data_IF_626570952765
#
_entry.id   IF_626570952765
#
_cell.length_a   1.000
_cell.length_b   1.000
_cell.length_c   1.000
_cell.angle_alpha   90.00
_cell.angle_beta   90.00
_cell.angle_gamma   90.00
#
_symmetry.space_group_name_H-M   'P 1'
#
loop_
_entity.id
_entity.type
_entity.pdbx_description
1 polymer ?
#
# COMPACT_ATOMS: atom_id res chain seq x y z
N UNK A 1 -2.72 -10.43 -25.98
CA UNK A 1 -0.68 -10.25 -25.68
C UNK A 1 -0.92 -10.45 -24.62
N UNK A 2 -0.76 -11.97 -24.16
CA UNK A 2 -0.90 -12.68 -22.26
C UNK A 2 1.07 -12.45 -22.28
N UNK A 3 1.51 -11.42 -21.66
CA UNK A 3 3.03 -11.44 -21.21
C UNK A 3 3.36 -11.76 -20.26
N UNK A 4 3.33 -13.51 -20.12
CA UNK A 4 2.97 -14.83 -19.15
C UNK A 4 3.96 -14.04 -17.97
N UNK A 5 3.84 -13.28 -17.21
CA UNK A 5 5.18 -13.20 -16.20
C UNK A 5 4.99 -13.90 -15.49
N UNK A 6 5.63 -14.99 -15.10
CA UNK A 6 6.53 -16.43 -14.09
C UNK A 6 6.86 -15.34 -13.38
N UNK A 7 6.18 -14.79 -12.07
CA UNK A 7 6.22 -14.36 -11.47
C UNK A 7 6.76 -15.71 -10.20
N UNK A 8 8.15 -16.08 -9.73
CA UNK A 8 8.34 -16.74 -9.10
C UNK A 8 7.70 -16.35 -7.88
N UNK A 9 6.57 -17.86 -6.92
CA UNK A 9 5.80 -17.92 -6.37
C UNK A 9 7.11 -17.52 -4.78
N UNK A 10 7.52 -17.83 -4.38
CA UNK A 10 8.85 -17.10 -3.71
C UNK A 10 8.73 -15.72 -3.76
N UNK A 11 8.53 -14.85 -4.48
CA UNK A 11 8.92 -13.27 -4.48
C UNK A 11 7.45 -12.54 -4.24
N UNK A 12 6.55 -13.64 -5.12
CA UNK A 12 5.24 -13.06 -4.36
C UNK A 12 4.92 -13.29 -2.85
N UNK A 13 4.84 -14.03 -1.92
CA UNK A 13 4.77 -14.63 -0.70
C UNK A 13 5.58 -13.53 -0.19
N UNK A 14 7.29 -13.37 -0.40
CA UNK A 14 7.56 -12.62 -0.21
C UNK A 14 7.48 -10.95 0.40
N UNK A 15 7.09 -10.94 -0.81
CA UNK A 15 6.62 -9.42 -1.21
C UNK A 15 5.12 -8.91 -0.36
N UNK A 16 4.56 -9.64 -0.57
CA UNK A 16 3.48 -10.09 0.68
C UNK A 16 4.08 -9.49 2.02
N UNK A 17 5.08 -10.19 2.60
CA UNK A 17 4.99 -10.21 4.02
C UNK A 17 6.05 -8.74 4.16
N UNK A 18 7.06 -8.33 3.64
CA UNK A 18 7.61 -7.01 3.21
C UNK A 18 7.09 -6.19 3.18
N UNK A 19 5.85 -6.07 2.21
CA UNK A 19 5.31 -4.87 2.34
C UNK A 19 4.41 -4.64 3.40
N UNK A 20 3.42 -6.12 4.13
CA UNK A 20 3.25 -5.77 5.51
C UNK A 20 4.32 -5.41 6.60
N UNK A 21 5.50 -5.80 6.59
CA UNK A 21 6.51 -5.26 7.60
C UNK A 21 6.78 -3.81 7.17
N UNK A 22 6.80 -3.10 5.81
CA UNK A 22 7.21 -2.36 5.65
C UNK A 22 5.90 -0.99 5.97
N UNK A 23 4.63 -1.50 6.29
CA UNK A 23 3.40 -0.64 6.44
C UNK A 23 3.24 -0.85 7.75
N UNK A 24 3.71 -1.55 8.75
CA UNK A 24 3.82 -2.28 9.80
C UNK A 24 4.69 -0.92 10.73
N UNK A 25 5.82 -1.37 10.55
CA UNK A 25 7.13 -0.17 10.71
C UNK A 25 6.75 1.38 10.52
N UNK A 26 6.15 1.76 9.18
CA UNK A 26 6.27 3.64 8.87
C UNK A 26 4.94 3.74 9.80
N UNK A 27 4.37 2.72 10.22
CA UNK A 27 3.15 3.42 10.77
C UNK A 27 3.90 3.31 12.81
N UNK A 28 4.71 2.09 13.10
CA UNK A 28 5.34 2.83 14.21
C UNK A 28 6.33 4.09 14.20
N UNK A 29 6.93 4.14 13.41
CA UNK A 29 8.19 5.28 13.05
C UNK A 29 7.31 6.24 12.42
N UNK A 30 7.03 7.17 12.55
CA UNK A 30 6.47 8.55 11.54
C UNK A 30 8.07 9.06 10.83
N UNK A 31 7.37 9.20 9.47
CA UNK A 31 8.45 9.55 8.48
C UNK A 31 8.55 11.29 9.05
N UNK A 32 7.17 11.93 9.37
CA UNK A 32 7.04 13.46 10.29
C UNK A 32 6.47 13.22 11.12
N UNK A 33 6.95 13.20 12.41
CA UNK A 33 6.30 13.47 13.77
C UNK A 33 4.98 14.49 13.70
N UNK A 34 5.53 15.65 12.84
CA UNK A 34 4.25 17.01 13.02
C UNK A 34 3.47 17.14 12.14
N UNK A 35 3.77 15.84 10.75
CA UNK A 35 2.38 15.90 10.02
C UNK A 35 1.80 13.96 9.62
N UNK A 36 1.14 13.64 10.60
CA UNK A 36 0.51 12.20 10.74
C UNK A 36 0.10 12.02 9.67
N UNK A 37 -0.67 13.10 9.08
CA UNK A 37 -1.52 12.54 7.84
C UNK A 37 0.02 12.24 6.67
N UNK A 38 0.86 13.07 6.23
CA UNK A 38 1.93 12.75 5.29
C UNK A 38 2.44 11.03 5.53
N UNK A 39 2.73 10.98 6.95
CA UNK A 39 3.43 9.78 7.54
C UNK A 39 2.69 8.41 7.13
N UNK A 40 1.13 8.89 7.23
CA UNK A 40 0.20 7.49 7.13
C UNK A 40 0.09 7.42 4.90
N UNK A 41 0.45 8.42 4.67
CA UNK A 41 0.22 8.40 3.32
C UNK A 41 1.22 7.86 2.41
N UNK A 42 2.63 8.01 3.54
CA UNK A 42 3.87 7.35 2.99
C UNK A 42 3.94 5.70 2.88
N UNK A 43 3.31 5.46 4.72
CA UNK A 43 3.35 4.06 4.96
C UNK A 43 1.89 3.16 4.04
N UNK A 44 0.89 3.86 3.33
CA UNK A 44 0.51 3.33 2.47
C UNK A 44 0.76 2.95 0.82
N UNK A 45 1.84 4.42 0.53
CA UNK A 45 2.44 4.46 -0.69
C UNK A 45 3.52 2.88 -0.83
N UNK A 46 4.08 3.46 -0.02
CA UNK A 46 5.16 1.91 0.18
C UNK A 46 4.69 0.74 -0.11
N UNK A 47 3.34 0.74 0.76
CA UNK A 47 2.75 -0.83 0.66
C UNK A 47 2.48 -0.87 -0.40
N UNK A 48 1.48 -0.10 -1.37
CA UNK A 48 1.70 -0.16 -2.32
C UNK A 48 2.76 -0.50 -3.34
N UNK A 49 3.41 0.24 -3.22
CA UNK A 49 4.65 -0.16 -4.23
C UNK A 49 4.98 -1.12 -4.02
N UNK A 50 5.71 -1.74 -2.90
CA UNK A 50 6.20 -3.13 -2.54
C UNK A 50 5.43 -4.51 -3.46
N UNK A 51 3.85 -4.47 -3.51
CA UNK A 51 2.95 -5.07 -3.42
C UNK A 51 2.98 -4.74 -5.41
N UNK A 52 3.19 -4.26 -5.74
CA UNK A 52 3.29 -3.30 -7.38
C UNK A 52 4.02 -4.37 -7.91
N UNK A 53 5.26 -3.73 -7.24
CA UNK A 53 6.51 -4.54 -7.68
C UNK A 53 6.77 -5.84 -7.75
N UNK A 54 6.17 -6.77 -6.67
CA UNK A 54 6.41 -8.31 -6.43
C UNK A 54 4.93 -8.52 -6.93
N UNK A 55 4.09 -8.14 -7.15
CA UNK A 55 2.91 -8.90 -7.94
C UNK A 55 1.94 -9.67 -6.71
N UNK A 56 2.38 -9.33 -5.23
CA UNK A 56 2.18 -10.19 -3.91
C UNK A 56 -0.11 -9.93 -4.33
N UNK A 57 -0.37 -9.41 -4.45
CA UNK A 57 -1.70 -9.01 -4.81
C UNK A 57 -1.91 -8.45 -6.34
N UNK A 58 -3.15 -9.31 -6.74
CA UNK A 58 -3.67 -8.51 -8.11
C UNK A 58 -3.55 -7.17 -8.11
N UNK A 59 -3.41 -6.44 -9.17
CA UNK A 59 -3.06 -5.31 -9.55
C UNK A 59 -4.39 -4.15 -8.94
N UNK A 60 -5.55 -4.74 -9.59
CA UNK A 60 -6.76 -4.20 -9.44
C UNK A 60 -6.97 -4.18 -7.62
N UNK A 61 -6.47 -5.22 -7.33
CA UNK A 61 -7.15 -5.54 -5.32
C UNK A 61 -6.13 -4.17 -4.37
N UNK A 62 -4.59 -4.23 -4.74
CA UNK A 62 -3.94 -3.42 -4.56
C UNK A 62 -3.98 -2.16 -4.83
N UNK A 63 -4.93 -1.35 -6.07
CA UNK A 63 -5.44 -0.18 -6.54
C UNK A 63 -6.85 0.25 -5.27
N UNK A 64 -7.57 -0.57 -4.63
CA UNK A 64 -8.29 -0.43 -3.76
C UNK A 64 -7.67 -0.16 -2.29
N UNK A 65 -7.00 0.03 -1.68
CA UNK A 65 -6.44 0.12 -0.63
C UNK A 65 -6.10 1.07 0.02
N UNK A 66 -5.97 2.35 -1.06
CA UNK A 66 -5.70 3.73 -0.77
C UNK A 66 -7.73 4.16 -0.17
N UNK A 67 -8.47 3.42 -0.83
CA UNK A 67 -9.76 3.74 -0.47
C UNK A 67 -10.66 3.11 0.79
N UNK A 68 -9.77 2.47 1.46
CA UNK A 68 -9.51 1.85 2.79
C UNK A 68 -9.31 2.56 3.62
N UNK A 69 -7.42 2.30 3.49
CA UNK A 69 -6.75 2.63 4.82
C UNK A 69 -6.88 4.39 4.67
N UNK A 70 -6.94 4.81 3.30
CA UNK A 70 -7.16 6.46 3.88
C UNK A 70 -8.18 7.21 4.78
N UNK A 71 -9.38 6.40 4.45
CA UNK A 71 -10.61 7.34 5.98
C UNK A 71 -9.97 6.41 7.19
N UNK A 72 -9.45 5.24 7.04
CA UNK A 72 -9.30 4.73 8.47
C UNK A 72 -8.10 5.15 8.86
N UNK A 73 -6.98 5.66 8.30
CA UNK A 73 -5.96 6.35 8.85
C UNK A 73 -6.57 7.97 9.16
N UNK A 74 -7.60 8.50 9.11
CA UNK A 74 -7.76 9.81 8.63
C UNK A 74 -7.26 10.75 7.77
N UNK A 75 -6.35 10.34 6.87
CA UNK A 75 -5.80 11.04 6.16
C UNK A 75 -6.34 11.96 4.86
N UNK A 76 -7.88 11.50 4.81
CA UNK A 76 -8.78 12.19 3.75
C UNK A 76 -10.24 11.20 4.04
N UNK A 77 -10.78 12.42 4.05
CA UNK A 77 -12.58 11.83 3.86
C UNK A 77 -12.59 11.10 2.75
N UNK A 78 -12.91 9.59 2.94
CA UNK A 78 -14.33 9.14 1.99
C UNK A 78 -14.57 9.77 0.58
N UNK A 79 -14.90 10.70 0.77
CA UNK A 79 -15.88 11.43 -0.13
C UNK A 79 -14.93 12.26 -0.87
N UNK A 80 -13.82 12.72 -0.27
CA UNK A 80 -13.02 13.92 -1.29
C UNK A 80 -11.73 12.49 -2.18
N UNK A 81 -11.33 11.02 -1.68
CA UNK A 81 -11.01 10.52 -2.05
C UNK A 81 -11.41 9.25 -3.46
N UNK A 82 -12.93 9.33 -3.43
CA UNK A 82 -14.07 9.23 -4.69
C UNK A 82 -14.98 10.41 -4.41
N UNK A 83 -15.04 10.97 -5.41
CA UNK A 83 -15.96 12.08 -5.58
C UNK A 83 -16.81 11.34 -6.40
N UNK A 84 -17.84 10.39 -5.91
CA UNK A 84 -19.55 10.45 -6.51
C UNK A 84 -20.43 11.24 -6.17
#
# INVERSE_FOLDING_TARGET
>A
MAVERRINTRVRTLGFWVGLAAFLVLTAFPVDPENSAASHLAAVALLMAVWWVTDAIPLFATALLPLVLYPLRGIMAGRDTAPI
#
